data_IF_279775556791
#
_entry.id   IF_279775556791
#
_cell.length_a   1.000
_cell.length_b   1.000
_cell.length_c   1.000
_cell.angle_alpha   90.00
_cell.angle_beta   90.00
_cell.angle_gamma   90.00
#
_symmetry.space_group_name_H-M   'P 1'
#
loop_
_entity.id
_entity.type
_entity.pdbx_description
1 polymer ?
#
# COMPACT_ATOMS: atom_id res chain seq x y z
N UNK A 1 -42.43 -16.50 18.77
CA UNK A 1 -41.33 -17.68 19.00
C UNK A 1 -41.48 -18.72 18.27
N UNK A 2 -41.26 -18.65 16.77
CA UNK A 2 -40.40 -19.71 16.09
C UNK A 2 -40.04 -20.78 17.21
N UNK A 3 -40.96 -22.16 16.69
CA UNK A 3 -40.35 -23.48 17.75
C UNK A 3 -39.28 -24.05 17.31
N UNK A 4 -38.16 -23.20 16.85
CA UNK A 4 -36.86 -23.69 16.52
C UNK A 4 -35.94 -23.37 18.18
N UNK A 5 -35.02 -24.18 18.34
CA UNK A 5 -33.79 -24.46 19.12
C UNK A 5 -32.55 -23.52 18.84
N UNK A 6 -31.83 -22.93 19.28
CA UNK A 6 -30.59 -22.35 18.95
C UNK A 6 -29.57 -23.31 18.73
N UNK A 7 -29.57 -24.82 19.39
CA UNK A 7 -28.68 -25.72 19.16
C UNK A 7 -28.93 -26.09 17.96
N UNK A 8 -30.17 -26.46 16.91
CA UNK A 8 -30.78 -26.59 15.78
C UNK A 8 -30.45 -25.49 14.86
N UNK A 9 -30.11 -24.28 15.01
CA UNK A 9 -30.20 -23.03 14.19
C UNK A 9 -28.74 -23.06 14.14
N UNK A 10 -28.08 -23.22 15.11
CA UNK A 10 -26.24 -23.27 15.41
C UNK A 10 -25.48 -24.23 14.24
N UNK A 11 -26.43 -25.45 14.74
CA UNK A 11 -25.90 -26.64 13.61
C UNK A 11 -26.38 -26.47 12.25
N UNK A 12 -27.46 -25.78 12.14
CA UNK A 12 -27.33 -25.45 10.59
C UNK A 12 -26.59 -24.25 9.83
N UNK A 13 -26.41 -23.22 10.60
CA UNK A 13 -25.89 -22.63 10.23
C UNK A 13 -23.73 -22.12 10.64
N UNK A 14 -23.71 -23.01 11.31
CA UNK A 14 -22.28 -23.69 11.94
C UNK A 14 -22.37 -22.17 12.57
N UNK A 15 -22.98 -21.72 13.38
CA UNK A 15 -22.61 -20.54 14.30
C UNK A 15 -22.39 -20.76 15.56
N UNK A 16 -21.57 -20.41 16.23
CA UNK A 16 -21.40 -21.19 17.62
C UNK A 16 -22.72 -20.44 18.16
N UNK A 17 -23.63 -21.58 19.00
CA UNK A 17 -24.86 -21.08 19.85
C UNK A 17 -24.86 -20.06 20.57
N UNK A 18 -23.63 -19.96 21.77
CA UNK A 18 -23.18 -18.25 22.26
C UNK A 18 -23.08 -17.29 21.30
N UNK A 19 -22.93 -17.19 20.25
CA UNK A 19 -23.18 -15.97 19.44
C UNK A 19 -24.84 -16.20 19.29
N UNK A 20 -25.22 -16.81 18.82
CA UNK A 20 -26.85 -16.69 18.51
C UNK A 20 -27.37 -15.70 19.80
N UNK A 21 -27.31 -16.70 21.12
CA UNK A 21 -27.46 -15.82 22.38
C UNK A 21 -26.91 -14.56 22.64
N UNK A 22 -25.70 -13.97 21.83
CA UNK A 22 -25.15 -12.80 22.43
C UNK A 22 -26.36 -12.11 21.52
N UNK A 23 -26.31 -12.65 20.26
CA UNK A 23 -27.30 -11.29 19.21
C UNK A 23 -28.57 -11.27 20.03
N UNK A 24 -29.25 -12.15 20.23
CA UNK A 24 -30.67 -12.24 20.70
C UNK A 24 -30.28 -11.31 22.08
N UNK A 25 -29.54 -11.46 22.67
CA UNK A 25 -29.21 -10.67 23.82
C UNK A 25 -29.20 -8.87 23.38
N UNK A 26 -28.73 -8.81 22.26
CA UNK A 26 -28.14 -7.33 21.57
C UNK A 26 -26.66 -7.20 22.17
N UNK A 27 -26.29 -8.42 22.58
CA UNK A 27 -24.45 -7.71 23.24
C UNK A 27 -23.72 -7.64 22.28
N UNK A 28 -23.43 -6.26 21.66
CA UNK A 28 -22.73 -6.35 20.16
C UNK A 28 -21.67 -6.14 20.96
N UNK A 29 -20.73 -5.78 22.12
CA UNK A 29 -19.73 -5.66 22.23
C UNK A 29 -19.23 -7.20 22.72
N UNK A 30 -20.00 -8.19 22.65
CA UNK A 30 -19.52 -9.75 22.69
C UNK A 30 -18.33 -10.06 21.25
N UNK A 31 -18.70 -9.27 20.49
CA UNK A 31 -18.21 -9.39 18.93
C UNK A 31 -17.42 -9.01 18.62
N UNK A 32 -15.92 -9.34 18.35
CA UNK A 32 -14.34 -8.37 18.10
C UNK A 32 -14.58 -8.38 17.07
N UNK A 33 -15.14 -9.00 15.93
CA UNK A 33 -14.86 -8.63 14.44
C UNK A 33 -16.36 -8.37 14.10
N UNK A 34 -16.35 -6.87 13.48
CA UNK A 34 -17.86 -6.46 13.33
C UNK A 34 -18.70 -7.36 12.09
N UNK A 35 -17.65 -7.59 10.95
CA UNK A 35 -17.78 -7.76 9.75
C UNK A 35 -18.29 -9.64 10.00
N UNK A 36 -17.74 -10.60 10.97
CA UNK A 36 -18.72 -11.78 11.53
C UNK A 36 -19.56 -11.57 12.24
N UNK A 37 -20.01 -10.33 12.96
CA UNK A 37 -21.47 -10.60 13.45
C UNK A 37 -22.52 -9.81 12.39
N UNK A 38 -22.15 -9.48 11.40
CA UNK A 38 -22.49 -8.90 10.23
C UNK A 38 -22.85 -10.24 9.31
N UNK A 39 -22.27 -10.98 9.06
CA UNK A 39 -21.70 -12.22 8.17
C UNK A 39 -23.21 -13.60 9.08
N UNK A 40 -23.30 -13.12 10.88
CA UNK A 40 -23.86 -13.61 11.08
C UNK A 40 -25.53 -13.24 11.13
N UNK A 41 -25.76 -12.14 11.19
CA UNK A 41 -27.12 -11.24 11.44
C UNK A 41 -27.70 -11.96 9.85
N UNK A 42 -26.89 -11.64 9.11
CA UNK A 42 -27.26 -11.85 7.57
C UNK A 42 -28.11 -13.10 7.34
N UNK A 43 -27.16 -13.94 8.15
CA UNK A 43 -27.53 -15.77 7.75
C UNK A 43 -28.82 -16.13 8.99
N UNK A 44 -28.62 -15.19 9.90
CA UNK A 44 -29.95 -15.75 10.73
C UNK A 44 -31.32 -15.45 10.31
N UNK A 45 -30.80 -14.04 10.05
CA UNK A 45 -32.09 -13.62 9.04
C UNK A 45 -33.00 -14.30 7.96
N UNK A 46 -32.07 -14.58 7.12
CA UNK A 46 -32.29 -15.73 5.99
C UNK A 46 -32.96 -17.00 6.71
N UNK A 47 -32.17 -17.62 7.52
CA UNK A 47 -32.73 -18.51 8.46
C UNK A 47 -34.02 -18.36 8.57
N UNK A 48 -34.58 -17.54 9.85
CA UNK A 48 -35.66 -16.93 10.13
C UNK A 48 -36.99 -16.49 9.23
N UNK A 49 -36.31 -16.80 7.55
CA UNK A 49 -37.08 -16.07 6.52
C UNK A 49 -37.90 -14.67 7.08
N UNK A 50 -36.84 -13.19 8.14
CA UNK A 50 -36.73 -12.29 7.68
C UNK A 50 -36.16 -11.45 6.20
N UNK A 51 -36.47 -10.25 6.19
CA UNK A 51 -35.80 -9.32 5.30
C UNK A 51 -34.62 -9.12 5.82
N UNK A 52 -33.47 -10.09 4.97
CA UNK A 52 -32.15 -9.90 5.53
C UNK A 52 -31.67 -8.43 4.85
N UNK A 53 -32.11 -7.71 3.90
CA UNK A 53 -32.10 -6.43 3.46
C UNK A 53 -31.74 -5.28 4.14
N UNK A 54 -33.52 -5.25 4.96
CA UNK A 54 -33.57 -4.31 6.04
C UNK A 54 -33.13 -4.72 7.50
N UNK A 55 -32.59 -5.72 8.02
CA UNK A 55 -32.28 -6.36 8.25
C UNK A 55 -30.48 -5.29 8.82
N UNK A 56 -30.03 -5.84 7.99
CA UNK A 56 -28.48 -5.19 7.12
C UNK A 56 -28.61 -3.71 7.00
N UNK A 57 -28.82 -3.38 6.83
CA UNK A 57 -29.29 -1.86 6.62
C UNK A 57 -29.53 -1.18 8.23
N UNK A 58 -30.26 -1.22 9.03
CA UNK A 58 -30.04 -1.25 10.50
C UNK A 58 -29.18 -1.55 11.23
N UNK A 59 -28.26 -2.67 10.99
CA UNK A 59 -26.95 -2.65 11.12
C UNK A 59 -25.85 -1.32 10.53
N UNK A 60 -25.87 -1.72 9.73
CA UNK A 60 -24.64 -0.30 8.79
C UNK A 60 -25.21 1.18 9.65
N UNK A 61 -26.52 1.20 9.61
CA UNK A 61 -26.98 2.80 10.00
C UNK A 61 -26.89 3.00 11.86
N UNK A 62 -26.81 1.46 12.60
CA UNK A 62 -26.04 1.81 13.69
C UNK A 62 -24.61 1.95 14.22
N UNK A 63 -24.35 0.83 13.09
CA UNK A 63 -22.23 1.07 13.56
C UNK A 63 -22.14 1.71 12.53
N UNK A 64 -22.71 2.68 11.49
CA UNK A 64 -22.41 4.16 11.44
C UNK A 64 -22.54 5.36 12.63
N UNK A 65 -23.54 5.26 13.14
CA UNK A 65 -24.20 6.35 14.28
C UNK A 65 -22.78 6.26 15.29
N UNK A 66 -22.13 4.59 15.79
CA UNK A 66 -21.58 4.51 16.26
C UNK A 66 -20.27 4.97 16.13
N UNK A 67 -19.81 5.02 14.93
CA UNK A 67 -18.45 5.28 13.59
C UNK A 67 -18.39 6.75 13.31
N UNK A 68 -19.33 6.99 13.22
CA UNK A 68 -19.82 8.89 12.05
C UNK A 68 -18.80 9.82 13.16
N UNK A 69 -18.01 9.64 13.64
CA UNK A 69 -16.79 10.61 14.27
C UNK A 69 -16.06 10.52 13.29
N UNK A 70 -15.68 9.43 12.39
CA UNK A 70 -14.59 9.55 11.83
C UNK A 70 -14.26 9.91 10.47
N UNK A 71 -13.81 11.06 10.23
CA UNK A 71 -13.55 11.77 9.49
C UNK A 71 -12.54 11.38 7.73
N UNK A 72 -13.22 11.33 6.74
CA UNK A 72 -12.74 10.66 5.53
C UNK A 72 -10.79 10.73 5.49
N UNK A 73 -10.63 12.26 5.84
CA UNK A 73 -9.30 12.32 5.94
C UNK A 73 -8.64 11.37 7.49
N UNK A 74 -8.97 11.04 7.92
CA UNK A 74 -8.42 10.14 9.08
C UNK A 74 -8.23 8.83 8.50
N UNK A 75 -9.34 8.82 7.64
CA UNK A 75 -9.51 6.57 7.60
C UNK A 75 -8.53 7.05 5.91
N UNK A 76 -8.12 8.23 4.99
CA UNK A 76 -6.98 7.86 3.93
C UNK A 76 -5.55 8.51 4.58
N UNK A 77 -5.64 9.14 5.99
CA UNK A 77 -4.40 8.95 6.64
C UNK A 77 -3.65 7.70 6.95
N UNK A 78 -4.58 6.91 7.84
CA UNK A 78 -4.49 5.30 8.48
C UNK A 78 -4.48 4.47 6.81
N UNK A 79 -4.51 4.75 6.09
CA UNK A 79 -4.50 3.94 4.71
C UNK A 79 -3.05 4.18 4.46
N UNK A 80 -2.33 5.13 4.21
CA UNK A 80 -1.59 5.88 4.23
C UNK A 80 -0.35 5.31 4.75
N UNK A 81 -0.66 5.18 6.05
CA UNK A 81 0.18 4.81 7.06
C UNK A 81 0.80 3.70 7.12
N UNK A 82 -0.22 2.71 6.89
CA UNK A 82 -0.33 1.10 7.06
C UNK A 82 0.64 0.92 5.83
N UNK A 83 0.09 1.72 4.54
CA UNK A 83 0.88 1.54 3.22
C UNK A 83 2.63 1.72 3.41
N UNK A 84 2.73 2.62 3.92
CA UNK A 84 4.41 3.15 4.05
C UNK A 84 4.84 1.83 5.17
N UNK A 85 4.29 1.34 6.43
CA UNK A 85 4.56 0.52 7.08
C UNK A 85 4.78 -0.61 6.35
N UNK A 86 4.15 -1.34 5.37
CA UNK A 86 4.03 -1.99 4.87
C UNK A 86 5.16 -1.69 3.61
N UNK A 87 5.55 -0.68 2.86
CA UNK A 87 6.60 -0.50 2.05
C UNK A 87 7.99 -0.43 2.87
N UNK A 88 7.81 -0.22 4.29
CA UNK A 88 9.37 -0.34 5.04
C UNK A 88 9.65 -1.85 5.71
N UNK A 89 8.39 -2.27 5.89
CA UNK A 89 8.88 -3.98 6.51
C UNK A 89 9.15 -4.59 5.13
N UNK A 90 10.20 -5.76 5.44
CA UNK A 90 10.99 -6.76 4.64
C UNK A 90 9.93 -7.40 4.59
N UNK A 91 9.02 -8.17 3.51
CA UNK A 91 8.41 -8.41 2.85
C UNK A 91 7.96 -9.76 3.33
N UNK A 92 7.05 -10.46 3.73
CA UNK A 92 6.74 -11.75 3.18
C UNK A 92 5.52 -11.54 2.39
N UNK A 93 5.88 -11.25 1.23
CA UNK A 93 4.74 -11.37 -0.12
C UNK A 93 4.35 -12.25 -0.50
N UNK A 94 3.13 -12.91 -0.93
CA UNK A 94 2.53 -13.83 -1.94
C UNK A 94 2.90 -13.20 -3.10
N UNK A 95 3.09 -13.95 -3.92
CA UNK A 95 4.51 -14.55 -5.67
C UNK A 95 3.45 -13.96 -6.40
N UNK A 96 2.16 -13.65 -6.18
CA UNK A 96 1.09 -12.64 -7.17
C UNK A 96 0.53 -11.20 -6.39
N UNK A 97 1.47 -11.01 -5.42
CA UNK A 97 1.49 -9.05 -5.31
C UNK A 97 2.65 -8.78 -5.00
N UNK A 98 3.67 -9.30 -5.84
CA UNK A 98 5.10 -8.83 -5.34
C UNK A 98 5.07 -7.37 -6.42
N UNK A 99 4.79 -6.39 -5.78
CA UNK A 99 5.32 -4.79 -6.58
C UNK A 99 6.03 -5.33 -7.30
N UNK A 100 6.91 -4.41 -8.36
CA UNK A 100 7.92 -4.59 -9.21
C UNK A 100 9.04 -3.96 -8.31
N UNK A 101 10.11 -3.82 -7.91
CA UNK A 101 11.34 -3.61 -7.54
C UNK A 101 11.25 -1.92 -8.28
N UNK A 102 11.31 -0.88 -7.65
CA UNK A 102 11.46 0.32 -8.38
C UNK A 102 13.05 0.73 -8.28
N UNK A 103 13.64 -0.06 -9.82
CA UNK A 103 15.05 0.28 -10.44
C UNK A 103 15.80 1.60 -9.95
N UNK A 104 16.36 1.68 -8.95
CA UNK A 104 16.93 3.39 -9.06
C UNK A 104 18.19 3.72 -10.31
N UNK A 105 17.82 4.69 -10.52
CA UNK A 105 18.77 5.56 -11.65
C UNK A 105 19.98 5.69 -11.46
N UNK A 106 20.60 5.53 -10.51
CA UNK A 106 22.30 5.62 -9.97
C UNK A 106 23.05 5.68 -10.91
N UNK A 107 23.12 4.48 -11.60
CA UNK A 107 23.81 4.19 -13.21
C UNK A 107 23.76 5.21 -14.27
N UNK A 108 22.48 5.78 -14.58
CA UNK A 108 22.36 6.55 -15.24
C UNK A 108 23.38 8.16 -15.34
N UNK A 109 23.04 8.19 -13.88
CA UNK A 109 23.73 9.59 -13.40
C UNK A 109 25.38 9.58 -13.31
N UNK A 110 25.78 8.35 -12.86
CA UNK A 110 27.38 8.34 -12.98
C UNK A 110 27.63 8.11 -14.64
N UNK A 111 27.53 7.34 -15.25
CA UNK A 111 27.40 7.76 -17.16
C UNK A 111 27.55 9.12 -17.30
N UNK A 112 26.53 9.98 -16.89
CA UNK A 112 26.14 11.38 -17.32
C UNK A 112 27.67 12.26 -16.92
N UNK A 113 27.82 11.64 -15.75
CA UNK A 113 29.08 12.79 -14.91
C UNK A 113 30.18 12.20 -15.88
N UNK A 114 30.95 10.61 -15.84
CA UNK A 114 31.62 10.16 -16.80
C UNK A 114 31.86 11.21 -18.33
N UNK A 115 30.70 11.16 -18.77
CA UNK A 115 30.92 11.91 -20.66
C UNK A 115 31.05 13.44 -19.83
N UNK A 116 30.68 13.64 -19.23
CA UNK A 116 31.23 15.42 -19.12
C UNK A 116 32.65 15.44 -18.51
N UNK A 117 33.26 14.72 -17.69
CA UNK A 117 34.80 14.67 -17.30
C UNK A 117 35.55 14.38 -18.55
N UNK A 118 35.16 13.20 -19.19
CA UNK A 118 35.78 13.23 -20.64
C UNK A 118 35.46 14.48 -21.68
N UNK A 119 34.73 15.35 -21.42
CA UNK A 119 34.61 16.28 -23.02
C UNK A 119 35.69 17.68 -21.73
N UNK A 120 35.99 17.65 -21.28
CA UNK A 120 37.01 18.74 -20.39
C UNK A 120 38.01 18.09 -20.65
N UNK A 121 38.85 16.84 -19.92
CA UNK A 121 39.84 16.24 -20.82
C UNK A 121 40.35 16.79 -22.10
N UNK A 122 39.51 16.43 -23.03
CA UNK A 122 39.67 16.55 -24.72
C UNK A 122 39.87 17.94 -24.60
N UNK A 123 39.16 19.05 -24.20
CA UNK A 123 39.19 20.76 -24.29
C UNK A 123 40.49 20.71 -23.60
N UNK A 124 41.39 20.52 -22.45
CA UNK A 124 42.46 20.68 -21.90
C UNK A 124 43.46 19.89 -22.57
N UNK A 125 43.46 18.83 -23.30
CA UNK A 125 44.55 18.03 -24.44
C UNK A 125 44.41 19.42 -25.83
N UNK A 126 43.65 19.51 -26.20
CA UNK A 126 43.38 20.38 -27.61
C UNK A 126 44.38 21.26 -27.18
N UNK A 127 43.86 22.48 -26.24
CA UNK A 127 44.18 23.37 -25.71
C UNK A 127 46.02 23.51 -25.64
N UNK A 128 46.58 21.82 -25.05
CA UNK A 128 48.13 21.87 -25.40
C UNK A 128 48.73 22.04 -26.56
N UNK A 129 47.65 21.16 -27.20
CA UNK A 129 48.53 20.51 -28.33
C UNK A 129 48.68 21.48 -29.33
N UNK A 130 47.75 22.88 -28.99
CA UNK A 130 48.00 24.05 -29.76
C UNK A 130 48.95 24.79 -29.19
N UNK A 131 49.41 25.26 -27.56
CA UNK A 131 50.48 25.67 -27.17
C UNK A 131 51.78 25.42 -27.70
N UNK A 132 51.84 23.66 -27.97
CA UNK A 132 53.15 23.23 -28.08
C UNK A 132 53.50 23.29 -29.43
N UNK A 133 52.79 23.22 -30.54
CA UNK A 133 52.96 23.80 -31.99
C UNK A 133 53.09 25.05 -32.08
N UNK A 134 52.59 25.98 -31.39
CA UNK A 134 53.20 27.24 -31.53
C UNK A 134 54.60 27.47 -31.18
N UNK A 135 55.02 26.69 -29.91
CA UNK A 135 56.74 27.36 -29.52
C UNK A 135 57.66 26.90 -30.23
N UNK A 136 57.23 25.51 -30.89
CA UNK A 136 58.31 25.20 -31.92
C UNK A 136 58.33 25.95 -33.18
N UNK A 137 57.46 26.67 -33.99
CA UNK A 137 57.36 27.66 -34.84
C UNK A 137 57.98 29.07 -34.46
N UNK A 138 58.17 29.10 -33.32
CA UNK A 138 58.90 30.22 -32.63
C UNK A 138 60.63 30.10 -32.77
N UNK A 139 60.61 28.93 -32.35
CA UNK A 139 62.31 28.79 -32.21
C UNK A 139 62.82 28.14 -33.88
N UNK A 140 61.67 27.98 -34.27
CA UNK A 140 62.76 27.41 -35.45
C UNK A 140 62.51 28.64 -36.49
N UNK A 141 62.01 29.66 -36.83
CA UNK A 141 62.04 31.14 -37.34
C UNK A 141 63.35 31.89 -36.48
N UNK A 142 64.25 31.77 -35.01
CA UNK A 142 64.93 32.26 -34.44
C UNK A 142 66.92 31.38 -35.20
N UNK A 143 66.32 30.18 -35.29
CA UNK A 143 67.67 29.47 -36.20
C UNK A 143 67.86 29.72 -37.80
N UNK A 144 67.12 30.31 -38.14
CA UNK A 144 67.01 30.30 -39.79
C UNK A 144 66.96 32.19 -40.53
N UNK A 145 67.70 32.47 -39.34
CA UNK A 145 68.64 34.02 -39.78
C UNK A 145 70.17 33.87 -39.28
#
# INVERSE_FOLDING_TARGET
MSGLTLDEVSKDLEIPVLSLEQIEDGNIGAFKDIFVLKDYLESYAKYLGLDYEDVIDEFNEYMFEKTSKIPMEEIEKAVKEKEKEESESNRIASPYTKAAPIKSNKQFIFILVLIVVLIVIAIIWSIKQITVGSTGANIASYFNK
#
